data_IF_078811838150
#
_entry.id   IF_078811838150
#
_cell.length_a   1.000
_cell.length_b   1.000
_cell.length_c   1.000
_cell.angle_alpha   90.00
_cell.angle_beta   90.00
_cell.angle_gamma   90.00
#
_symmetry.space_group_name_H-M   'P 1'
#
loop_
_entity.id
_entity.type
_entity.pdbx_description
1 polymer ?
#
# COMPACT_ATOMS: atom_id res chain seq x y z
N UNK A 1 -12.16 -41.58 11.53
CA UNK A 1 -11.72 -41.45 9.62
C UNK A 1 -12.97 -40.58 9.23
N UNK A 2 -14.07 -40.24 9.56
CA UNK A 2 -14.64 -38.90 8.84
C UNK A 2 -14.64 -37.72 9.03
N UNK A 3 -14.02 -37.57 10.26
CA UNK A 3 -13.75 -36.16 11.65
C UNK A 3 -12.34 -36.19 10.46
N UNK A 4 -11.92 -36.49 9.90
CA UNK A 4 -10.31 -35.87 9.46
C UNK A 4 -10.47 -35.57 8.13
N UNK A 5 -11.60 -35.61 7.43
CA UNK A 5 -11.71 -35.07 6.14
C UNK A 5 -12.10 -33.53 6.22
N UNK A 6 -12.11 -32.99 7.42
CA UNK A 6 -12.77 -31.73 7.75
C UNK A 6 -11.91 -30.94 8.14
N UNK A 7 -10.72 -31.46 8.54
CA UNK A 7 -9.53 -30.38 8.81
C UNK A 7 -9.15 -29.52 7.83
N UNK A 8 -9.09 -28.29 8.92
CA UNK A 8 -8.40 -27.44 8.14
C UNK A 8 -7.27 -27.33 8.27
N UNK A 9 -5.80 -27.31 7.43
CA UNK A 9 -4.64 -27.25 7.25
C UNK A 9 -4.56 -25.72 7.63
N UNK A 10 -3.96 -25.79 8.74
CA UNK A 10 -3.09 -24.09 8.89
C UNK A 10 -1.47 -24.43 9.24
N UNK A 11 -1.28 -23.28 8.12
CA UNK A 11 0.47 -22.73 8.34
C UNK A 11 1.19 -23.37 9.56
N UNK A 12 2.05 -24.20 9.30
CA UNK A 12 2.73 -24.55 11.01
C UNK A 12 4.38 -24.35 10.00
N UNK A 13 4.59 -23.90 11.16
CA UNK A 13 6.10 -23.78 11.35
C UNK A 13 6.44 -25.10 12.32
N UNK A 14 8.07 -25.58 11.93
CA UNK A 14 8.05 -26.63 12.63
C UNK A 14 9.49 -25.97 13.32
N UNK A 15 8.89 -26.18 14.78
CA UNK A 15 10.43 -25.87 15.65
C UNK A 15 11.10 -27.66 15.84
N UNK A 16 11.99 -27.70 15.80
CA UNK A 16 12.30 -29.01 16.83
C UNK A 16 13.40 -28.43 18.15
N UNK A 17 12.60 -28.74 19.16
CA UNK A 17 13.29 -28.22 20.61
C UNK A 17 13.91 -29.45 21.16
N UNK A 18 14.29 -30.52 20.58
CA UNK A 18 15.01 -32.05 20.74
C UNK A 18 16.45 -31.57 20.84
N UNK A 19 16.80 -30.70 20.00
CA UNK A 19 18.05 -30.42 19.30
C UNK A 19 18.97 -30.58 20.47
N UNK A 20 18.98 -29.96 21.42
CA UNK A 20 19.68 -29.05 22.91
C UNK A 20 18.97 -29.75 23.75
N UNK A 21 19.81 -29.42 24.95
CA UNK A 21 18.66 -28.86 26.38
C UNK A 21 18.48 -27.26 26.69
N UNK A 22 17.18 -26.70 26.85
CA UNK A 22 17.20 -25.93 27.19
C UNK A 22 16.66 -25.45 28.63
N UNK A 23 17.29 -25.09 29.43
CA UNK A 23 17.29 -25.24 31.04
C UNK A 23 17.42 -23.47 30.99
N UNK A 24 17.36 -22.56 30.47
CA UNK A 24 17.76 -21.82 30.81
C UNK A 24 16.57 -21.22 29.75
N UNK A 25 16.17 -19.77 29.69
CA UNK A 25 15.66 -18.91 29.14
C UNK A 25 16.31 -18.36 27.67
N UNK A 26 17.88 -18.68 27.70
CA UNK A 26 18.56 -18.08 26.49
C UNK A 26 19.00 -19.26 25.61
N UNK A 27 19.59 -20.59 26.49
CA UNK A 27 18.94 -21.91 25.80
C UNK A 27 17.77 -21.71 24.79
N UNK A 28 16.95 -21.92 25.12
CA UNK A 28 15.46 -21.92 24.25
C UNK A 28 15.77 -20.14 23.59
N UNK A 29 16.01 -19.71 23.78
CA UNK A 29 15.85 -18.22 22.38
C UNK A 29 17.08 -18.89 21.03
N UNK A 30 18.24 -19.36 21.61
CA UNK A 30 19.08 -19.47 20.73
C UNK A 30 18.52 -20.69 20.15
N UNK A 31 18.16 -22.02 20.46
CA UNK A 31 17.35 -23.18 19.91
C UNK A 31 16.14 -22.11 18.67
N UNK A 32 15.32 -21.12 19.08
CA UNK A 32 14.06 -21.05 18.37
C UNK A 32 15.23 -19.66 17.21
N UNK A 33 15.84 -19.56 17.89
CA UNK A 33 16.97 -18.44 16.19
C UNK A 33 17.42 -19.58 15.24
N UNK A 34 17.95 -20.59 16.20
CA UNK A 34 18.65 -21.50 14.89
C UNK A 34 17.81 -22.32 14.26
N UNK A 35 16.38 -22.94 14.13
CA UNK A 35 15.42 -23.44 13.67
C UNK A 35 15.45 -21.95 12.96
N UNK A 36 14.55 -20.64 13.29
CA UNK A 36 14.45 -19.72 12.14
C UNK A 36 15.82 -19.57 11.29
N UNK A 37 16.41 -19.31 11.40
CA UNK A 37 17.67 -18.94 10.14
C UNK A 37 17.87 -20.09 9.41
N UNK A 38 17.94 -21.23 9.96
CA UNK A 38 17.40 -22.60 9.09
C UNK A 38 16.86 -22.27 7.98
N UNK A 39 15.27 -22.20 8.55
CA UNK A 39 14.37 -21.79 7.58
C UNK A 39 14.73 -20.35 6.18
N UNK A 40 15.00 -19.70 7.07
CA UNK A 40 15.30 -18.60 5.97
C UNK A 40 16.46 -18.62 5.62
N UNK A 41 17.50 -19.56 5.48
CA UNK A 41 18.51 -19.84 4.39
C UNK A 41 18.12 -20.81 3.40
N UNK A 42 16.81 -21.67 3.89
CA UNK A 42 16.27 -22.48 2.71
C UNK A 42 15.42 -21.89 2.20
N UNK A 43 14.97 -21.20 2.22
CA UNK A 43 13.55 -20.09 1.54
C UNK A 43 14.63 -18.81 0.99
N UNK A 44 16.17 -18.75 1.39
CA UNK A 44 16.93 -17.46 0.32
C UNK A 44 17.21 -18.16 -1.22
N UNK A 45 17.94 -19.74 -0.50
CA UNK A 45 18.24 -20.71 -1.60
C UNK A 45 17.04 -20.79 -2.62
N UNK A 46 16.04 -21.35 -2.00
CA UNK A 46 14.58 -21.54 -3.22
C UNK A 46 14.35 -20.43 -4.06
N UNK A 47 14.55 -19.28 -3.66
CA UNK A 47 14.31 -18.00 -4.33
C UNK A 47 15.41 -17.30 -4.97
N UNK A 48 16.66 -18.23 -4.86
CA UNK A 48 18.00 -17.82 -5.32
C UNK A 48 18.48 -15.88 -4.84
N UNK A 49 17.91 -15.71 -3.82
CA UNK A 49 18.74 -14.87 -3.34
C UNK A 49 19.75 -14.48 -2.05
N UNK A 50 20.07 -13.83 -1.28
CA UNK A 50 20.85 -13.70 -0.23
C UNK A 50 20.06 -13.83 0.96
N UNK A 51 20.76 -14.10 2.19
CA UNK A 51 20.02 -14.65 3.52
C UNK A 51 19.12 -12.50 3.85
N UNK A 52 20.74 -12.18 3.71
CA UNK A 52 20.60 -10.59 4.05
C UNK A 52 19.48 -9.90 3.21
N UNK A 53 18.88 -9.50 1.90
CA UNK A 53 18.37 -9.56 0.88
C UNK A 53 16.43 -10.00 1.38
N UNK A 54 17.07 -11.82 1.74
CA UNK A 54 15.13 -12.17 1.70
C UNK A 54 14.81 -11.32 3.23
N UNK A 55 16.13 -11.61 4.17
CA UNK A 55 15.61 -10.40 5.76
C UNK A 55 14.77 -9.58 5.29
N UNK A 56 15.59 -8.32 4.90
CA UNK A 56 15.20 -6.99 3.84
C UNK A 56 13.70 -7.09 3.25
N UNK A 57 13.20 -7.53 2.43
CA UNK A 57 12.56 -8.40 2.44
C UNK A 57 11.14 -8.47 2.98
N UNK A 58 11.23 -9.34 3.44
CA UNK A 58 10.40 -9.81 4.75
C UNK A 58 9.81 -8.90 5.75
N UNK A 59 10.89 -8.09 6.05
CA UNK A 59 10.58 -7.07 6.93
C UNK A 59 9.72 -5.74 5.95
N UNK A 60 10.12 -5.44 5.08
CA UNK A 60 9.49 -4.45 3.59
C UNK A 60 7.74 -4.78 3.88
N UNK A 61 8.07 -6.03 3.79
CA UNK A 61 6.40 -6.52 3.56
C UNK A 61 5.38 -6.85 4.30
N UNK A 62 6.15 -7.59 5.54
CA UNK A 62 5.40 -8.00 6.56
C UNK A 62 5.27 -7.39 7.93
N UNK A 63 6.64 -6.79 7.89
CA UNK A 63 6.73 -5.81 9.49
C UNK A 63 6.14 -4.57 9.57
N UNK A 64 6.09 -3.59 10.70
CA UNK A 64 5.77 -2.49 10.73
C UNK A 64 4.32 -2.05 11.70
N UNK A 65 3.73 -3.09 12.06
CA UNK A 65 2.85 -3.48 12.98
C UNK A 65 3.36 -2.57 14.32
N UNK A 66 2.57 -0.99 14.73
CA UNK A 66 3.31 -0.28 16.05
C UNK A 66 1.66 -0.34 16.61
N UNK A 67 1.78 -0.47 18.09
CA UNK A 67 0.49 -0.21 18.88
C UNK A 67 1.29 0.60 19.89
N UNK A 68 2.47 1.23 20.35
CA UNK A 68 2.49 1.63 20.91
C UNK A 68 4.08 2.91 20.30
N UNK A 69 4.06 4.07 20.95
CA UNK A 69 5.02 5.20 20.76
C UNK A 69 6.29 4.66 20.67
N UNK A 70 6.85 3.26 21.47
CA UNK A 70 7.81 2.97 21.40
C UNK A 70 8.35 2.54 19.96
N UNK A 71 7.57 1.96 19.00
CA UNK A 71 7.63 1.30 17.74
C UNK A 71 8.36 0.35 17.63
N UNK A 72 8.44 -0.56 18.44
CA UNK A 72 8.14 -2.21 18.42
C UNK A 72 8.11 -2.56 16.94
N UNK A 73 8.32 -2.92 16.38
CA UNK A 73 8.30 -3.42 15.16
C UNK A 73 7.19 -5.10 15.21
N UNK A 74 6.35 -5.46 14.58
CA UNK A 74 5.50 -6.64 14.60
C UNK A 74 5.01 -6.88 13.62
N UNK A 75 5.84 -8.08 12.63
CA UNK A 75 5.49 -8.64 11.65
C UNK A 75 3.89 -9.79 12.02
N UNK A 76 2.62 -9.11 10.54
CA UNK A 76 2.14 -9.99 11.27
C UNK A 76 2.44 -11.85 11.23
N UNK A 77 1.94 -12.57 11.91
CA UNK A 77 2.25 -13.90 12.41
C UNK A 77 1.58 -14.88 11.40
N UNK A 78 0.43 -14.42 10.74
CA UNK A 78 -0.05 -15.30 10.02
C UNK A 78 0.23 -15.11 8.75
N UNK A 79 0.88 -14.12 8.13
CA UNK A 79 1.11 -13.83 6.24
C UNK A 79 2.40 -14.29 6.70
N UNK A 80 3.45 -14.08 7.94
CA UNK A 80 4.95 -14.20 7.63
C UNK A 80 4.89 -16.08 7.62
N UNK A 81 3.90 -17.12 8.40
CA UNK A 81 4.03 -18.37 8.39
C UNK A 81 3.26 -18.76 6.94
N UNK A 82 2.72 -18.07 6.54
CA UNK A 82 2.36 -18.40 4.83
C UNK A 82 3.43 -18.59 3.89
N UNK A 83 3.83 -17.45 4.12
CA UNK A 83 5.27 -16.93 3.52
C UNK A 83 6.21 -18.29 3.64
N UNK A 84 6.54 -18.33 4.98
CA UNK A 84 7.44 -19.98 4.97
C UNK A 84 6.97 -20.94 4.31
N UNK A 85 5.75 -20.79 4.63
CA UNK A 85 4.90 -22.33 4.00
C UNK A 85 5.43 -22.46 2.65
N UNK A 86 4.72 -21.33 1.82
CA UNK A 86 4.53 -21.58 0.71
C UNK A 86 6.04 -20.93 -0.38
N UNK A 87 6.80 -20.82 0.21
CA UNK A 87 7.88 -20.29 -0.08
C UNK A 87 8.11 -18.50 -0.95
N UNK A 88 6.92 -17.69 -0.56
CA UNK A 88 6.16 -17.44 -1.43
C UNK A 88 6.28 -15.74 -1.16
N UNK A 89 5.96 -14.68 -1.47
CA UNK A 89 5.34 -13.52 -0.91
C UNK A 89 3.84 -13.45 -1.58
N UNK A 90 2.73 -13.06 -0.68
CA UNK A 90 1.54 -12.61 -0.97
C UNK A 90 0.97 -12.06 0.01
N UNK A 91 -0.41 -11.89 -0.35
CA UNK A 91 -1.21 -10.83 0.44
C UNK A 91 -2.39 -11.92 1.79
N UNK A 92 -1.77 -12.75 2.19
CA UNK A 92 -2.01 -13.56 2.63
C UNK A 92 -3.23 -13.09 3.81
N UNK A 93 -2.98 -12.22 4.59
CA UNK A 93 -3.91 -11.49 5.77
C UNK A 93 -4.70 -11.02 4.72
N UNK A 94 -4.71 -10.07 3.54
CA UNK A 94 -6.29 -9.54 2.97
C UNK A 94 -6.62 -10.14 2.32
N UNK A 95 -6.36 -11.34 2.02
CA UNK A 95 -7.67 -12.86 1.60
C UNK A 95 -8.21 -13.32 2.31
N UNK A 96 -7.92 -13.04 3.69
CA UNK A 96 -8.82 -13.52 5.01
C UNK A 96 -10.27 -13.15 5.19
N UNK A 97 -10.27 -11.86 4.55
CA UNK A 97 -11.76 -10.91 5.02
C UNK A 97 -11.57 -9.58 3.36
N UNK A 98 -12.70 -9.41 3.26
CA UNK A 98 -12.71 -7.97 2.21
C UNK A 98 -13.55 -6.76 2.95
N UNK A 99 -12.93 -6.13 2.99
CA UNK A 99 -13.33 -4.91 4.11
C UNK A 99 -14.59 -3.91 3.15
N UNK A 100 -15.39 -4.34 2.64
CA UNK A 100 -16.23 -3.90 1.69
C UNK A 100 -17.13 -2.59 2.60
N UNK A 101 -16.97 -2.54 3.97
CA UNK A 101 -17.42 -1.89 4.53
C UNK A 101 -17.13 -0.74 5.18
N UNK A 102 -15.32 -0.73 4.73
CA UNK A 102 -14.59 0.33 4.95
C UNK A 102 -14.54 0.98 3.74
N UNK A 103 -14.70 0.47 2.39
CA UNK A 103 -14.80 1.11 1.06
C UNK A 103 -16.02 1.92 1.26
N UNK A 104 -17.09 1.35 1.65
CA UNK A 104 -18.62 1.98 2.06
C UNK A 104 -18.25 3.09 2.77
N UNK A 105 -17.50 2.93 3.97
CA UNK A 105 -17.09 4.40 5.15
C UNK A 105 -16.43 5.23 4.67
N UNK A 106 -15.26 5.18 3.25
CA UNK A 106 -14.77 6.02 2.46
C UNK A 106 -15.25 6.89 1.74
N UNK A 107 -15.88 5.91 1.21
CA UNK A 107 -16.88 6.57 -0.07
C UNK A 107 -18.26 7.56 0.06
N UNK A 108 -18.71 6.95 1.40
CA UNK A 108 -20.06 7.91 2.30
C UNK A 108 -19.29 9.32 2.82
N UNK A 109 -18.29 8.97 3.33
CA UNK A 109 -17.45 10.35 3.88
C UNK A 109 -16.20 11.48 2.88
N UNK A 110 -16.42 10.95 1.42
CA UNK A 110 -15.79 11.58 0.11
C UNK A 110 -14.09 11.97 0.76
N UNK A 111 -13.68 10.50 1.32
CA UNK A 111 -12.49 10.66 2.17
C UNK A 111 -11.52 10.68 0.95
N UNK A 112 -10.30 11.64 1.56
CA UNK A 112 -9.02 11.30 0.77
C UNK A 112 -8.34 10.52 0.98
N UNK A 113 -8.19 9.85 -0.35
CA UNK A 113 -7.31 8.31 -0.41
C UNK A 113 -5.71 8.40 0.41
N UNK A 114 -5.26 9.73 -0.43
CA UNK A 114 -3.55 10.33 0.03
C UNK A 114 -3.01 10.55 1.26
N UNK A 115 -4.06 11.03 2.39
CA UNK A 115 -4.16 11.42 3.52
C UNK A 115 -4.15 10.33 4.60
N UNK A 116 -4.69 8.96 4.04
CA UNK A 116 -3.99 7.67 5.02
C UNK A 116 -2.90 7.16 5.23
N UNK A 117 -1.64 7.86 4.51
CA UNK A 117 -0.64 8.09 5.00
C UNK A 117 0.61 8.76 5.38
N UNK A 118 -0.38 9.79 6.03
CA UNK A 118 -0.06 10.84 6.41
C UNK A 118 -0.97 11.39 7.54
N UNK A 119 -2.42 10.36 8.50
CA UNK A 119 -2.96 10.93 8.80
C UNK A 119 -2.83 11.10 10.24
N UNK A 120 -2.86 12.26 10.80
CA UNK A 120 -2.76 12.24 12.23
C UNK A 120 -3.64 12.78 13.41
N UNK A 121 -3.56 12.24 14.46
CA UNK A 121 -5.07 11.88 15.43
C UNK A 121 -4.76 12.24 16.79
N UNK A 122 -5.46 11.95 17.96
CA UNK A 122 -5.34 11.75 19.40
C UNK A 122 -5.69 10.24 19.54
N UNK A 123 -5.40 10.50 20.93
CA UNK A 123 -5.62 8.97 21.49
C UNK A 123 -7.32 8.64 21.49
N UNK A 124 -8.10 9.90 21.98
CA UNK A 124 -9.55 9.87 22.11
C UNK A 124 -10.74 9.41 20.41
N UNK A 125 -9.83 10.10 19.50
CA UNK A 125 -10.11 9.92 18.42
C UNK A 125 -9.49 7.92 17.79
N UNK A 126 -8.75 7.87 17.87
CA UNK A 126 -8.22 6.46 18.00
C UNK A 126 -9.02 4.94 18.90
N UNK A 127 -9.52 5.64 20.27
CA UNK A 127 -10.44 5.07 20.84
C UNK A 127 -11.74 4.87 20.91
N UNK A 128 -12.35 5.94 19.69
CA UNK A 128 -13.64 5.69 19.21
C UNK A 128 -14.03 4.54 18.58
N UNK A 129 -15.25 4.21 19.26
CA UNK A 129 -16.39 3.37 18.29
C UNK A 129 -17.38 3.29 18.21
N UNK A 130 -17.32 4.86 17.59
CA UNK A 130 -18.84 5.51 17.60
C UNK A 130 -19.17 4.61 16.09
N UNK A 131 -20.42 3.74 16.29
CA UNK A 131 -21.09 3.42 14.93
C UNK A 131 -21.77 4.67 13.57
N UNK A 132 -22.17 5.76 14.53
CA UNK A 132 -22.35 6.71 14.03
C UNK A 132 -21.37 7.55 13.62
N UNK A 133 -19.95 7.45 13.75
CA UNK A 133 -18.39 8.44 13.28
C UNK A 133 -18.83 8.73 11.65
N UNK A 134 -18.41 9.94 11.68
CA UNK A 134 -18.56 10.13 10.44
C UNK A 134 -16.83 10.07 9.93
N UNK A 135 -16.15 9.81 10.42
CA UNK A 135 -14.45 9.69 10.55
C UNK A 135 -14.00 8.08 10.91
N UNK A 136 -13.68 7.73 9.46
CA UNK A 136 -13.07 6.12 9.06
C UNK A 136 -11.80 5.83 9.81
N UNK A 137 -10.92 6.76 10.73
CA UNK A 137 -9.71 6.77 10.76
C UNK A 137 -9.22 5.58 12.08
N UNK A 138 -11.00 5.64 12.86
CA UNK A 138 -10.90 4.38 14.02
C UNK A 138 -10.83 3.22 13.48
N UNK A 139 -11.92 2.90 12.72
CA UNK A 139 -12.10 1.77 11.90
C UNK A 139 -11.10 1.25 11.39
N UNK A 140 -10.24 2.08 10.30
CA UNK A 140 -8.94 1.58 9.73
C UNK A 140 -8.14 1.26 10.31
N UNK A 141 -7.52 1.62 11.42
CA UNK A 141 -6.67 1.95 12.97
C UNK A 141 -6.99 0.20 13.62
N UNK A 142 -8.31 0.37 14.03
CA UNK A 142 -8.66 -0.86 14.93
C UNK A 142 -8.64 -2.24 14.19
N UNK A 143 -9.04 -2.14 12.66
CA UNK A 143 -9.18 -3.16 11.59
C UNK A 143 -7.40 -3.52 11.11
N UNK A 144 -6.60 -2.75 11.58
CA UNK A 144 -5.38 -2.85 11.33
C UNK A 144 -4.78 -2.63 10.18
N UNK A 145 -5.74 -1.96 8.99
CA UNK A 145 -5.67 -0.99 8.13
C UNK A 145 -4.21 0.39 8.10
N UNK A 146 -4.56 0.21 9.67
CA UNK A 146 -3.35 1.83 9.72
C UNK A 146 -2.79 1.13 11.07
N UNK A 147 -1.45 1.50 11.33
CA UNK A 147 -0.92 1.32 12.50
C UNK A 147 0.16 3.06 12.91
N UNK A 148 0.56 3.12 14.05
CA UNK A 148 1.24 4.68 14.61
C UNK A 148 2.69 4.28 13.98
N UNK A 149 2.41 5.47 13.23
CA UNK A 149 3.90 5.45 12.45
C UNK A 149 4.61 6.86 13.29
N UNK A 150 4.52 7.33 13.95
CA UNK A 150 4.98 8.56 14.92
C UNK A 150 4.08 8.91 15.72
N UNK A 151 4.50 9.84 16.99
CA UNK A 151 4.36 10.30 17.70
C UNK A 151 4.86 11.70 18.08
N UNK A 152 3.81 12.95 18.23
CA UNK A 152 4.64 14.09 18.69
C UNK A 152 4.35 14.10 20.31
N UNK A 153 5.03 14.60 21.06
CA UNK A 153 4.89 14.20 22.34
C UNK A 153 4.24 16.01 22.79
N UNK A 154 4.88 16.72 22.37
CA UNK A 154 4.27 18.33 22.79
C UNK A 154 3.04 18.15 22.65
N UNK A 155 2.07 17.98 21.43
CA UNK A 155 0.64 18.09 21.22
C UNK A 155 -0.06 16.80 21.90
N UNK A 156 0.51 14.96 21.76
CA UNK A 156 0.20 14.33 21.88
C UNK A 156 -0.79 13.25 20.40
N UNK A 157 -0.34 14.15 19.52
CA UNK A 157 -0.72 13.52 18.56
C UNK A 157 -0.08 12.16 17.98
N UNK A 158 -0.77 11.08 17.40
CA UNK A 158 -0.40 10.25 16.84
C UNK A 158 -0.28 10.28 14.59
N UNK A 159 0.94 9.97 14.55
CA UNK A 159 0.71 9.88 12.94
C UNK A 159 0.44 8.66 12.57
N UNK A 160 -0.05 8.52 11.56
CA UNK A 160 -0.82 6.90 11.39
C UNK A 160 -0.13 6.67 9.60
N UNK A 161 -0.10 5.39 9.16
CA UNK A 161 0.62 4.95 7.91
C UNK A 161 0.15 3.48 7.94
N UNK A 162 0.17 3.22 6.95
CA UNK A 162 -0.08 1.57 6.68
C UNK A 162 1.13 1.20 7.09
N UNK A 163 0.72 -0.12 8.13
CA UNK A 163 2.10 -0.86 8.50
C UNK A 163 3.04 -1.40 7.79
N UNK A 164 2.48 -2.03 6.86
CA UNK A 164 3.57 -2.42 5.76
C UNK A 164 3.24 -2.80 4.11
N UNK A 165 3.79 -3.33 3.52
CA UNK A 165 3.53 -3.15 1.67
C UNK A 165 2.47 -4.17 1.78
N UNK A 166 2.36 -4.85 2.29
CA UNK A 166 1.42 -6.48 1.83
C UNK A 166 0.11 -5.49 2.11
N UNK A 167 -0.01 -4.91 3.82
CA UNK A 167 -1.39 -3.97 3.84
C UNK A 167 -1.82 -2.78 2.74
N UNK A 168 -0.82 -2.24 2.37
CA UNK A 168 -0.79 -1.15 1.52
C UNK A 168 -0.97 -1.95 0.32
N UNK A 169 -0.97 -2.49 -0.38
CA UNK A 169 -0.92 -2.66 -1.53
C UNK A 169 -2.19 -3.79 -1.82
N UNK A 170 -2.64 -4.72 -0.87
CA UNK A 170 -3.76 -5.47 -0.61
C UNK A 170 -5.41 -4.75 -0.71
N UNK A 171 -4.62 -3.33 0.23
CA UNK A 171 -5.47 -2.49 0.45
C UNK A 171 -6.23 -1.31 -0.97
N UNK A 172 -5.12 -0.92 -1.31
CA UNK A 172 -5.13 -0.49 -2.78
C UNK A 172 -5.96 -0.69 -3.73
N UNK A 173 -5.21 -1.90 -3.56
CA UNK A 173 -5.55 -3.13 -4.88
C UNK A 173 -7.10 -3.45 -4.72
N UNK A 174 -7.67 -3.68 -3.62
CA UNK A 174 -9.26 -3.86 -3.25
C UNK A 174 -9.97 -2.51 -3.65
N UNK A 175 -9.79 -1.57 -3.20
CA UNK A 175 -9.98 -0.45 -3.69
C UNK A 175 -10.55 -0.04 -5.37
N UNK A 176 -9.20 -0.22 -5.94
CA UNK A 176 -9.48 0.49 -7.87
C UNK A 176 -11.00 -0.27 -8.36
N UNK A 177 -11.53 -1.32 -7.99
CA UNK A 177 -12.73 -1.57 -8.81
C UNK A 177 -13.90 -1.13 -7.87
N UNK A 178 -13.70 -0.17 -7.23
CA UNK A 178 -15.02 0.62 -6.35
C UNK A 178 -14.88 1.81 -6.87
N UNK A 179 -13.60 2.42 -7.43
CA UNK A 179 -13.36 3.79 -7.54
C UNK A 179 -13.12 3.99 -8.97
N UNK A 180 -12.69 2.72 -9.70
CA UNK A 180 -12.88 2.95 -10.94
C UNK A 180 -13.90 2.25 -11.43
N UNK A 181 -14.10 2.06 -12.83
CA UNK A 181 -15.01 1.21 -13.72
C UNK A 181 -14.04 0.37 -13.91
N UNK A 182 -13.92 -0.61 -13.44
CA UNK A 182 -13.19 -1.61 -13.50
C UNK A 182 -13.60 -2.79 -12.57
N UNK A 183 -14.07 -4.00 -13.40
CA UNK A 183 -14.53 -5.40 -12.80
C UNK A 183 -13.65 -6.17 -11.96
N UNK A 184 -13.78 -6.64 -10.66
CA UNK A 184 -12.83 -6.94 -10.00
C UNK A 184 -11.75 -8.28 -10.38
N UNK A 185 -12.70 -9.28 -11.34
CA UNK A 185 -11.89 -10.02 -11.88
C UNK A 185 -11.20 -9.27 -13.56
N UNK A 186 -11.20 -8.49 -13.72
CA UNK A 186 -10.28 -7.70 -14.32
C UNK A 186 -9.25 -6.30 -14.11
N UNK A 187 -9.81 -6.64 -13.26
CA UNK A 187 -8.36 -5.19 -12.28
C UNK A 187 -7.09 -5.51 -12.21
N UNK A 188 -6.71 -7.02 -12.18
CA UNK A 188 -5.59 -7.43 -12.07
C UNK A 188 -4.47 -6.77 -13.30
N UNK A 189 -5.24 -7.57 -14.74
CA UNK A 189 -5.39 -7.08 -15.47
C UNK A 189 -5.10 -5.59 -16.07
N UNK A 190 -5.62 -5.16 -15.56
CA UNK A 190 -5.54 -3.94 -15.99
C UNK A 190 -4.56 -2.80 -15.20
N UNK A 191 -4.39 -3.31 -13.78
CA UNK A 191 -2.81 -2.97 -13.54
C UNK A 191 -2.17 -3.68 -14.50
N UNK A 192 -1.71 -4.81 -14.69
CA UNK A 192 -0.64 -5.33 -15.64
C UNK A 192 0.01 -4.08 -16.79
N UNK A 193 -1.17 -4.13 -17.69
CA UNK A 193 -1.25 -3.26 -18.63
C UNK A 193 -0.29 -2.02 -18.35
N UNK A 194 -1.30 -1.03 -17.28
CA UNK A 194 -0.74 0.05 -16.55
C UNK A 194 1.08 -0.03 -16.79
N UNK A 195 1.41 -1.22 -15.97
CA UNK A 195 2.99 -1.36 -15.33
C UNK A 195 3.75 -1.53 -16.86
N UNK A 196 2.59 -2.62 -17.96
CA UNK A 196 3.57 -2.50 -19.12
C UNK A 196 3.94 -1.40 -19.45
N UNK A 197 2.58 -0.78 -20.11
CA UNK A 197 2.42 0.63 -20.85
C UNK A 197 3.58 1.66 -20.67
N UNK A 198 3.59 1.65 -19.30
CA UNK A 198 4.76 2.96 -18.11
C UNK A 198 6.41 2.29 -18.89
N UNK A 199 6.67 0.88 -18.73
CA UNK A 199 7.97 0.05 -18.73
C UNK A 199 8.09 0.27 -20.13
N UNK A 200 7.51 -0.13 -21.54
CA UNK A 200 7.56 0.07 -22.54
C UNK A 200 7.30 1.95 -23.01
N UNK A 201 7.30 2.32 -22.01
CA UNK A 201 7.40 4.16 -22.93
C UNK A 201 5.66 4.11 -23.48
N UNK A 202 4.90 3.30 -23.98
CA UNK A 202 3.85 3.64 -24.59
C UNK A 202 2.92 4.35 -23.59
N UNK A 203 3.02 5.83 -23.56
CA UNK A 203 2.35 6.63 -22.69
C UNK A 203 0.78 7.10 -23.34
N UNK A 204 0.91 6.96 -24.79
CA UNK A 204 -0.57 7.37 -25.32
C UNK A 204 -1.27 5.89 -24.95
N UNK A 205 -1.21 4.65 -25.30
CA UNK A 205 -2.23 3.79 -24.26
C UNK A 205 -2.37 3.66 -22.52
N UNK A 206 -1.48 4.28 -22.27
CA UNK A 206 -1.50 4.62 -20.76
C UNK A 206 -2.90 5.63 -20.20
N UNK A 207 -2.42 7.11 -21.24
CA UNK A 207 -3.25 7.97 -20.74
C UNK A 207 -4.71 7.56 -21.58
N UNK A 208 -5.00 6.77 -22.75
CA UNK A 208 -5.79 6.57 -23.06
C UNK A 208 -6.88 5.69 -22.35
N UNK A 209 -5.83 4.53 -21.79
CA UNK A 209 -6.06 3.81 -20.38
C UNK A 209 -7.24 4.49 -18.59
N UNK A 210 -5.87 5.11 -18.47
CA UNK A 210 -6.36 6.08 -17.83
C UNK A 210 -7.67 7.15 -17.66
N UNK A 211 -8.14 7.53 -18.70
CA UNK A 211 -9.23 8.30 -19.46
C UNK A 211 -10.08 7.40 -19.73
N UNK A 212 -10.22 6.29 -20.04
CA UNK A 212 -11.32 5.03 -20.06
C UNK A 212 -11.54 5.06 -18.25
N UNK A 213 -10.92 4.90 -17.46
CA UNK A 213 -11.50 4.96 -15.65
C UNK A 213 -12.36 5.97 -15.43
N UNK A 214 -12.13 7.33 -16.49
CA UNK A 214 -12.89 8.73 -15.78
C UNK A 214 -14.27 8.05 -16.60
N UNK A 215 -14.53 7.38 -17.78
CA UNK A 215 -15.34 7.77 -18.67
C UNK A 215 -16.98 7.85 -17.98
N UNK A 216 -17.30 6.80 -16.93
CA UNK A 216 -18.77 6.67 -16.83
C UNK A 216 -18.74 7.64 -15.35
N UNK A 217 -18.06 8.55 -15.05
CA UNK A 217 -18.55 8.95 -13.76
C UNK A 217 -19.17 10.14 -13.97
N UNK A 218 -20.53 10.22 -13.13
CA UNK A 218 -21.79 10.52 -12.94
C UNK A 218 -21.72 12.14 -12.71
N UNK A 219 -21.40 13.30 -13.33
CA UNK A 219 -21.50 14.38 -12.84
C UNK A 219 -22.37 15.06 -11.90
N UNK A 220 -22.51 14.75 -10.59
CA UNK A 220 -23.53 15.57 -9.51
C UNK A 220 -22.98 16.50 -8.63
N UNK A 221 -21.12 16.69 -8.07
CA UNK A 221 -21.20 17.40 -7.73
C UNK A 221 -19.48 18.14 -8.12
N UNK A 222 -19.15 19.08 -8.47
CA UNK A 222 -17.98 19.58 -8.81
C UNK A 222 -16.74 18.93 -8.09
N UNK A 223 -16.92 19.75 -6.59
CA UNK A 223 -16.16 19.35 -5.55
C UNK A 223 -15.81 17.80 -5.06
N UNK A 224 -16.77 16.85 -5.08
CA UNK A 224 -17.24 15.42 -5.20
C UNK A 224 -16.36 15.14 -6.28
N UNK A 225 -16.10 15.43 -7.56
CA UNK A 225 -15.82 14.55 -8.90
C UNK A 225 -14.08 14.90 -8.70
N UNK A 226 -13.88 16.13 -8.25
CA UNK A 226 -12.04 16.32 -8.04
C UNK A 226 -11.67 15.58 -7.28
N UNK A 227 -12.11 15.11 -5.97
CA UNK A 227 -11.77 13.88 -4.56
C UNK A 227 -11.98 13.05 -4.85
N UNK A 228 -12.74 12.80 -5.92
CA UNK A 228 -13.29 10.94 -6.97
C UNK A 228 -11.95 10.84 -7.76
N UNK A 229 -11.41 11.63 -8.70
CA UNK A 229 -10.43 12.04 -9.61
C UNK A 229 -8.95 11.90 -8.94
N UNK A 230 -8.79 12.32 -7.88
CA UNK A 230 -7.73 12.32 -7.32
C UNK A 230 -7.35 10.60 -6.92
N UNK A 231 -8.62 10.17 -5.85
CA UNK A 231 -8.62 9.07 -5.56
C UNK A 231 -8.55 8.03 -6.82
N UNK A 232 -8.69 8.13 -8.03
CA UNK A 232 -8.93 7.01 -8.99
C UNK A 232 -7.11 7.28 -9.04
N UNK A 233 -6.37 8.32 -9.27
CA UNK A 233 -4.86 8.72 -9.46
C UNK A 233 -4.41 7.97 -8.31
N UNK A 234 -4.40 8.43 -7.18
CA UNK A 234 -3.79 7.56 -6.48
C UNK A 234 -4.17 6.44 -6.17
N UNK A 235 -5.20 5.68 -6.77
CA UNK A 235 -4.64 4.35 -6.61
C UNK A 235 -4.01 3.81 -7.81
N UNK A 236 -4.15 4.36 -9.01
CA UNK A 236 -3.56 3.68 -10.16
C UNK A 236 -1.99 3.89 -10.09
N UNK A 237 -1.61 5.08 -9.49
CA UNK A 237 -0.18 4.67 -9.42
C UNK A 237 0.62 4.52 -8.18
N UNK A 238 -0.24 4.53 -6.80
CA UNK A 238 0.24 3.47 -6.00
C UNK A 238 0.45 2.28 -6.62
N UNK A 239 -0.50 1.75 -7.42
CA UNK A 239 -0.49 0.22 -7.78
C UNK A 239 0.66 0.29 -8.70
N UNK A 240 1.11 1.19 -9.79
CA UNK A 240 2.11 0.94 -10.83
C UNK A 240 3.56 1.00 -10.00
N UNK A 241 3.10 1.62 -8.84
CA UNK A 241 4.56 2.10 -7.81
C UNK A 241 4.71 0.95 -7.43
N UNK A 242 4.45 -0.32 -6.89
CA UNK A 242 4.72 -1.64 -6.67
C UNK A 242 5.56 -2.19 -7.70
N UNK A 243 5.78 -1.97 -8.55
CA UNK A 243 6.07 -2.71 -10.17
C UNK A 243 7.07 -2.23 -10.68
N UNK A 244 7.07 -0.75 -10.52
CA UNK A 244 8.05 0.31 -11.19
C UNK A 244 8.35 1.50 -10.19
N UNK A 245 9.68 1.45 -11.02
CA UNK A 245 9.99 3.07 -10.07
C UNK A 245 9.45 4.44 -10.27
N UNK A 246 8.05 4.26 -10.01
CA UNK A 246 7.43 5.34 -10.08
C UNK A 246 6.86 6.24 -8.49
N UNK A 247 6.94 7.24 -8.59
CA UNK A 247 7.03 8.25 -7.38
C UNK A 247 6.19 8.93 -7.73
N UNK A 248 5.19 9.11 -6.86
CA UNK A 248 3.77 9.91 -6.79
C UNK A 248 4.05 10.79 -5.80
N UNK A 249 4.56 12.37 -6.08
CA UNK A 249 4.02 13.50 -5.18
C UNK A 249 3.15 14.68 -5.96
N UNK A 250 2.13 14.22 -4.43
CA UNK A 250 1.11 15.80 -4.86
C UNK A 250 1.84 17.04 -3.44
N UNK A 251 2.45 17.76 -4.58
CA UNK A 251 2.69 19.19 -3.31
C UNK A 251 1.20 19.53 -3.48
N UNK A 252 0.23 19.66 -2.47
CA UNK A 252 -0.68 20.60 -2.22
C UNK A 252 -0.53 22.37 -2.87
N UNK A 253 -1.08 22.36 -4.00
CA UNK A 253 -0.73 24.09 -4.37
C UNK A 253 0.58 24.49 -5.48
N UNK A 254 1.28 23.28 -5.47
CA UNK A 254 2.68 23.52 -6.78
C UNK A 254 2.12 22.63 -7.75
N UNK A 255 1.69 21.35 -7.91
CA UNK A 255 2.21 20.07 -8.85
C UNK A 255 1.21 19.25 -8.66
N UNK A 256 0.35 19.03 -9.48
CA UNK A 256 -0.82 17.88 -9.24
C UNK A 256 0.29 16.43 -9.33
N UNK A 257 0.70 15.89 -9.89
CA UNK A 257 1.21 14.51 -10.37
C UNK A 257 3.08 14.69 -11.28
N UNK A 258 3.89 14.15 -10.72
CA UNK A 258 5.11 13.63 -10.96
C UNK A 258 5.05 12.51 -11.09
N UNK A 259 5.53 12.21 -12.27
CA UNK A 259 5.47 10.61 -12.65
C UNK A 259 7.85 10.22 -12.85
N UNK A 260 7.66 9.63 -11.90
CA UNK A 260 9.26 9.12 -12.17
C UNK A 260 9.41 7.83 -12.48
N UNK A 261 10.10 8.26 -13.70
CA UNK A 261 10.36 6.37 -14.42
C UNK A 261 11.78 6.00 -14.40
N UNK A 262 12.79 5.12 -14.77
CA UNK A 262 13.79 4.95 -14.76
C UNK A 262 14.84 5.84 -16.33
N UNK A 263 13.47 6.54 -17.43
CA UNK A 263 13.90 6.83 -18.43
C UNK A 263 13.44 8.39 -18.51
N UNK A 264 12.68 8.77 -17.51
CA UNK A 264 11.73 9.93 -17.93
C UNK A 264 11.23 10.21 -16.77
N UNK A 265 11.13 11.49 -16.28
CA UNK A 265 10.04 12.44 -15.47
C UNK A 265 9.13 13.61 -16.38
N UNK A 266 7.67 12.68 -15.99
CA UNK A 266 6.38 13.66 -16.09
C UNK A 266 5.83 14.37 -15.13
N UNK A 267 5.73 15.98 -15.61
CA UNK A 267 5.06 16.77 -14.63
C UNK A 267 3.74 16.71 -15.34
N UNK A 268 2.44 16.22 -14.46
CA UNK A 268 1.35 16.49 -14.86
C UNK A 268 0.69 17.57 -14.03
N UNK A 269 -0.78 18.33 -14.56
CA UNK A 269 -1.34 19.03 -14.12
C UNK A 269 -3.02 18.82 -14.93
N UNK A 270 -3.89 18.98 -14.07
CA UNK A 270 -5.11 18.55 -14.35
C UNK A 270 -5.85 19.22 -14.16
N UNK A 271 -7.13 19.60 -14.51
CA UNK A 271 -7.81 20.50 -15.08
C UNK A 271 -9.97 20.01 -15.19
N UNK A 272 -10.24 20.52 -14.24
CA UNK A 272 -11.83 20.11 -14.03
C UNK A 272 -12.64 20.92 -15.27
N UNK A 273 -12.21 22.23 -15.10
CA UNK A 273 -13.07 23.23 -15.95
C UNK A 273 -12.41 23.63 -16.42
N UNK A 274 -11.29 23.55 -17.46
CA UNK A 274 -10.10 23.79 -18.04
C UNK A 274 -10.03 23.02 -19.22
N UNK A 275 -8.97 23.62 -19.91
CA UNK A 275 -8.12 23.14 -21.08
C UNK A 275 -6.53 22.59 -20.85
N UNK A 276 -6.60 21.55 -21.82
CA UNK A 276 -5.01 20.93 -21.81
C UNK A 276 -3.96 22.22 -22.14
N UNK A 277 -4.28 23.27 -22.67
CA UNK A 277 -3.96 24.16 -23.04
C UNK A 277 -3.54 24.93 -21.80
N UNK A 278 -4.35 25.55 -20.92
CA UNK A 278 -4.14 26.06 -18.98
C UNK A 278 -3.47 25.33 -18.78
N UNK A 279 -3.52 24.17 -18.66
CA UNK A 279 -2.68 23.42 -17.40
C UNK A 279 -1.35 23.48 -18.06
N UNK A 280 -1.02 23.10 -19.36
CA UNK A 280 0.33 23.32 -20.08
C UNK A 280 0.56 24.67 -19.83
N UNK A 281 -0.08 25.88 -20.11
CA UNK A 281 0.45 27.33 -19.45
C UNK A 281 1.19 27.43 -17.93
N UNK A 282 0.10 26.63 -16.98
CA UNK A 282 0.53 26.86 -15.78
C UNK A 282 2.02 25.97 -15.55
N UNK A 283 1.93 24.89 -16.16
CA UNK A 283 2.84 24.16 -15.79
C UNK A 283 4.58 25.21 -15.75
N UNK A 284 4.68 25.97 -17.12
CA UNK A 284 5.17 26.92 -17.67
C UNK A 284 5.28 28.35 -16.70
N UNK A 285 4.38 28.65 -16.38
CA UNK A 285 4.27 29.75 -15.26
C UNK A 285 4.79 29.46 -13.95
N UNK A 286 4.15 28.80 -13.03
CA UNK A 286 4.74 28.09 -12.25
C UNK A 286 6.27 27.79 -12.08
N UNK A 287 6.68 27.05 -13.34
CA UNK A 287 8.45 26.45 -13.30
C UNK A 287 8.18 25.25 -12.98
N UNK A 288 7.23 24.53 -12.82
CA UNK A 288 7.05 23.06 -12.10
C UNK A 288 8.44 22.30 -12.52
N UNK A 289 8.42 22.26 -13.82
CA UNK A 289 9.71 21.52 -14.56
C UNK A 289 11.21 22.00 -13.79
N UNK A 290 11.10 22.91 -13.39
CA UNK A 290 12.49 23.61 -13.09
C UNK A 290 13.57 23.09 -11.88
N UNK A 291 12.76 22.00 -11.25
CA UNK A 291 13.17 20.99 -9.82
C UNK A 291 13.58 19.63 -10.65
N UNK A 292 13.59 19.79 -12.41
CA UNK A 292 14.24 18.55 -12.92
C UNK A 292 14.93 18.88 -13.72
N UNK A 293 15.18 19.84 -14.02
CA UNK A 293 15.98 20.52 -15.02
C UNK A 293 17.59 20.26 -15.35
N UNK A 294 17.87 19.60 -14.18
CA UNK A 294 19.14 19.32 -13.88
C UNK A 294 19.07 17.65 -14.08
N UNK A 295 18.15 16.82 -14.50
CA UNK A 295 18.16 15.56 -14.17
C UNK A 295 18.25 15.23 -15.44
N UNK A 296 19.14 14.09 -15.58
CA UNK A 296 19.25 12.92 -17.18
C UNK A 296 18.90 12.78 -17.81
N UNK A 297 17.36 12.62 -17.04
CA UNK A 297 16.42 11.61 -17.72
C UNK A 297 15.74 12.33 -18.59
N UNK A 298 14.50 12.10 -20.04
CA UNK A 298 13.45 12.91 -20.47
C UNK A 298 12.31 13.33 -19.69
N UNK A 299 12.39 14.98 -19.73
CA UNK A 299 11.85 15.42 -19.00
C UNK A 299 10.18 15.57 -20.37
N UNK A 300 8.84 15.76 -19.39
CA UNK A 300 7.66 15.57 -20.30
C UNK A 300 6.52 16.63 -19.08
#
# INVERSE_FOLDING_TARGET
EKLEKDWIRYPVLHLDLNIEKYDTPESLDKILHDNLDAELHEFAEARGVSYDKLCDDLKAYYDGYHFTHHFIGMCNPFSLLNTFKYKEFGSYWFETGTPTYLVKLLKKHHYDLERMAHEETDSQVLNSIDSESTNPIPVLYQSGHLTIKGYDEEFGMYRLGFPNREVEEGFVRFLLPFYANVNKVESPFEIQKFVREVRFGDYDSFFRRLQSFFADTTYEVIREQELHYENVLFIVFKLIGFYTQVEYHTSKGLIDLVLHTDKLICVMEYKLDGTAEEALQQIHDKHYALPFASDGRKLF
#
